data_IF_975373561629
#
_entry.id   IF_975373561629
#
_cell.length_a   1.000
_cell.length_b   1.000
_cell.length_c   1.000
_cell.angle_alpha   90.00
_cell.angle_beta   90.00
_cell.angle_gamma   90.00
#
_symmetry.space_group_name_H-M   'P 1'
#
loop_
_entity.id
_entity.type
_entity.pdbx_description
1 polymer ?
#
# COMPACT_ATOMS: atom_id res chain seq x y z
N UNK A 1 -15.57 -18.00 8.11
CA UNK A 1 -15.54 -16.60 7.04
C UNK A 1 -13.76 -16.23 6.51
N UNK A 2 -13.95 -16.36 5.23
CA UNK A 2 -12.43 -15.56 5.08
C UNK A 2 -12.39 -14.77 5.17
N UNK A 3 -11.10 -13.94 5.64
CA UNK A 3 -11.18 -12.39 5.86
C UNK A 3 -10.37 -12.02 4.37
N UNK A 4 -10.74 -10.91 3.73
CA UNK A 4 -10.02 -9.98 2.36
C UNK A 4 -9.63 -9.26 2.67
N UNK A 5 -8.48 -8.83 2.74
CA UNK A 5 -7.81 -7.10 2.74
C UNK A 5 -6.91 -6.53 1.93
N UNK A 6 -6.75 -5.40 1.87
CA UNK A 6 -6.16 -4.35 0.36
C UNK A 6 -4.92 -4.05 1.68
N UNK A 7 -3.54 -4.46 0.96
CA UNK A 7 -2.64 -4.10 1.19
C UNK A 7 -2.43 -2.68 2.00
N UNK A 8 -3.11 -1.46 1.19
CA UNK A 8 -3.33 -0.19 2.27
C UNK A 8 -4.19 0.00 3.02
N UNK A 9 -4.91 -0.43 3.57
CA UNK A 9 -6.42 -0.77 4.50
C UNK A 9 -5.46 -1.12 6.11
N UNK A 10 -4.52 -2.05 5.71
CA UNK A 10 -3.40 -2.30 7.00
C UNK A 10 -2.73 -1.67 7.83
N UNK A 11 -2.10 -0.60 6.99
CA UNK A 11 -1.83 0.71 8.04
C UNK A 11 -2.60 1.88 8.03
N UNK A 12 -3.37 2.19 6.94
CA UNK A 12 -3.71 3.78 6.85
C UNK A 12 -5.23 3.54 7.61
N UNK A 13 -5.90 2.63 7.20
CA UNK A 13 -7.50 2.52 7.93
C UNK A 13 -7.25 1.77 9.77
N UNK A 14 -6.55 0.69 9.59
CA UNK A 14 -6.79 0.09 10.48
C UNK A 14 -5.69 0.69 11.79
N UNK A 15 -4.94 1.69 11.60
CA UNK A 15 -3.99 2.34 12.30
C UNK A 15 -4.86 3.50 12.76
N UNK A 16 -5.58 4.41 11.80
CA UNK A 16 -6.09 5.85 11.99
C UNK A 16 -7.00 5.46 12.83
N UNK A 17 -8.21 4.79 12.89
CA UNK A 17 -9.23 4.20 13.89
C UNK A 17 -9.74 2.51 13.73
N UNK A 18 -9.63 1.79 14.82
CA UNK A 18 -10.00 0.89 14.78
C UNK A 18 -11.61 0.50 14.93
N UNK A 19 -12.45 1.63 15.40
CA UNK A 19 -13.85 1.60 15.20
C UNK A 19 -14.45 1.84 13.95
N UNK A 20 -13.78 2.60 12.41
CA UNK A 20 -14.20 3.14 11.94
C UNK A 20 -13.63 1.72 10.54
N UNK A 21 -12.21 1.00 10.78
CA UNK A 21 -12.17 -0.16 10.48
C UNK A 21 -13.15 -1.14 10.65
N UNK A 22 -13.23 -1.45 11.55
CA UNK A 22 -14.44 -2.22 12.34
C UNK A 22 -15.46 -2.13 11.84
N UNK A 23 -16.28 -0.80 11.32
CA UNK A 23 -17.61 -0.50 10.61
C UNK A 23 -17.27 -0.87 8.88
N UNK A 24 -16.41 -0.31 8.53
CA UNK A 24 -16.17 -0.79 7.25
C UNK A 24 -15.71 -1.78 6.43
N UNK A 25 -15.55 -2.84 7.37
CA UNK A 25 -15.01 -4.56 7.13
C UNK A 25 -16.63 -5.03 7.63
N UNK A 26 -17.58 -4.92 8.04
CA UNK A 26 -18.36 -6.01 8.83
C UNK A 26 -19.68 -4.96 8.28
N UNK A 27 -20.19 -3.37 8.37
CA UNK A 27 -21.07 -3.52 7.46
C UNK A 27 -20.90 -2.80 6.34
N UNK A 28 -19.62 -3.10 5.88
CA UNK A 28 -19.61 -1.95 4.52
C UNK A 28 -19.69 -0.54 4.24
N UNK A 29 -19.68 0.61 5.28
CA UNK A 29 -19.91 1.57 5.70
C UNK A 29 -18.84 2.24 5.77
N UNK A 30 -18.38 3.42 4.88
CA UNK A 30 -17.17 3.88 5.18
C UNK A 30 -17.57 5.57 5.40
N UNK A 31 -16.40 5.81 5.49
CA UNK A 31 -16.32 7.33 5.96
C UNK A 31 -16.64 7.75 4.03
N UNK A 32 -16.54 8.67 3.46
CA UNK A 32 -16.38 9.46 2.26
C UNK A 32 -15.46 10.03 1.89
N UNK A 33 -14.10 9.56 2.12
CA UNK A 33 -13.23 10.65 2.33
C UNK A 33 -12.72 9.57 0.89
N UNK A 34 -12.94 10.77 -0.17
CA UNK A 34 -12.58 10.02 -1.84
C UNK A 34 -11.61 11.10 -1.41
N UNK A 35 -10.53 10.83 -1.89
CA UNK A 35 -8.97 11.60 -2.11
C UNK A 35 -9.66 12.34 -3.34
N UNK A 36 -9.16 13.77 -3.34
CA UNK A 36 -8.95 14.96 -4.54
C UNK A 36 -8.83 14.22 -5.88
N UNK A 37 -9.56 14.28 -7.16
CA UNK A 37 -8.87 13.33 -8.37
C UNK A 37 -7.89 14.00 -8.63
N UNK A 38 -6.92 15.00 -8.33
CA UNK A 38 -5.89 15.50 -8.68
C UNK A 38 -4.33 14.04 -8.17
N UNK A 39 -4.80 13.67 -6.68
CA UNK A 39 -4.00 12.33 -6.75
C UNK A 39 -3.99 10.94 -7.58
N UNK A 40 -5.31 10.78 -8.07
CA UNK A 40 -5.42 10.14 -8.97
C UNK A 40 -4.50 9.97 -10.44
N UNK A 41 -4.52 11.49 -10.88
CA UNK A 41 -4.26 11.54 -11.82
C UNK A 41 -2.72 12.06 -11.86
N UNK A 42 -2.01 12.34 -10.58
CA UNK A 42 -0.71 12.10 -10.32
C UNK A 42 0.14 10.87 -9.96
N UNK A 43 -0.76 10.20 -9.61
CA UNK A 43 -0.59 8.49 -9.47
C UNK A 43 -0.18 7.95 -11.01
N UNK A 44 -1.44 8.46 -12.17
CA UNK A 44 -1.20 7.98 -13.52
C UNK A 44 -0.18 8.55 -13.80
N UNK A 45 0.61 10.05 -13.58
CA UNK A 45 1.83 10.23 -14.51
C UNK A 45 2.92 10.26 -13.81
N UNK A 46 2.95 9.40 -12.76
CA UNK A 46 4.02 8.99 -11.91
C UNK A 46 4.19 7.54 -12.49
N UNK A 47 2.95 6.82 -12.90
CA UNK A 47 3.17 5.18 -12.58
C UNK A 47 3.57 5.58 -14.50
N UNK A 48 3.26 5.89 -15.49
CA UNK A 48 3.18 6.40 -16.74
C UNK A 48 4.82 7.36 -17.05
N UNK A 49 5.36 7.60 -16.28
CA UNK A 49 6.58 8.26 -16.62
C UNK A 49 8.05 7.08 -16.04
N UNK A 50 7.41 6.08 -14.67
CA UNK A 50 8.40 5.19 -14.66
C UNK A 50 8.64 3.99 -15.47
N UNK A 51 7.10 3.91 -15.96
CA UNK A 51 7.18 2.65 -16.91
C UNK A 51 8.48 2.02 -17.51
N UNK A 52 9.03 3.02 -17.90
CA UNK A 52 10.10 2.17 -19.48
C UNK A 52 11.67 2.64 -18.78
N UNK A 53 11.47 2.95 -17.48
CA UNK A 53 12.62 3.60 -16.90
C UNK A 53 13.13 2.28 -15.82
N UNK A 54 14.41 2.06 -15.18
CA UNK A 54 15.34 1.28 -14.33
C UNK A 54 15.14 1.63 -12.71
N UNK A 55 15.36 0.53 -12.21
CA UNK A 55 15.50 0.86 -10.71
C UNK A 55 16.72 2.28 -10.66
N UNK A 56 17.58 2.23 -11.45
CA UNK A 56 18.86 3.21 -10.93
C UNK A 56 18.02 4.60 -11.09
N UNK A 57 16.83 4.61 -12.00
CA UNK A 57 16.30 6.11 -12.29
C UNK A 57 15.58 6.13 -11.43
N UNK A 58 15.05 5.33 -10.31
CA UNK A 58 14.47 5.80 -9.03
C UNK A 58 15.08 6.28 -8.03
N UNK A 59 16.06 5.44 -7.67
CA UNK A 59 17.75 5.48 -6.79
C UNK A 59 18.70 4.97 -7.38
N UNK A 60 20.24 5.70 -6.51
CA UNK A 60 21.09 4.31 -6.60
C UNK A 60 21.31 3.77 -5.54
N UNK A 61 20.19 3.87 -4.50
CA UNK A 61 20.32 2.92 -3.49
C UNK A 61 19.41 1.10 -3.59
N UNK A 62 19.19 1.15 -5.18
CA UNK A 62 18.52 0.25 -5.36
C UNK A 62 19.68 -0.80 -6.33
N UNK A 63 19.46 -2.02 -6.48
CA UNK A 63 20.55 -2.79 -7.33
C UNK A 63 20.25 -2.58 -8.89
N UNK A 64 20.82 -2.85 -10.00
CA UNK A 64 19.93 -2.44 -11.46
C UNK A 64 19.43 -4.01 -11.80
N UNK A 65 17.89 -3.47 -12.17
CA UNK A 65 16.62 -3.96 -12.57
C UNK A 65 15.38 -3.12 -13.45
N UNK A 66 14.91 -3.90 -13.76
CA UNK A 66 14.34 -3.77 -14.91
C UNK A 66 12.73 -3.82 -14.10
N UNK A 67 11.86 -2.95 -14.56
CA UNK A 67 10.53 -2.69 -14.20
C UNK A 67 9.36 -3.87 -14.95
N UNK A 68 8.46 -4.62 -13.64
CA UNK A 68 8.05 -5.69 -14.67
C UNK A 68 6.54 -4.63 -14.42
N UNK A 69 6.24 -4.95 -16.21
CA UNK A 69 4.74 -4.42 -16.79
C UNK A 69 3.84 -4.96 -16.71
N UNK A 70 2.90 -4.89 -17.42
CA UNK A 70 1.27 -5.39 -17.33
C UNK A 70 1.63 -6.85 -18.01
N UNK A 71 2.28 -7.20 -19.02
CA UNK A 71 2.76 -8.62 -19.25
C UNK A 71 3.14 -9.67 -18.71
N UNK A 72 3.79 -8.95 -17.67
CA UNK A 72 4.49 -9.71 -16.35
C UNK A 72 3.55 -10.05 -15.21
N UNK A 73 3.03 -8.77 -15.08
CA UNK A 73 2.30 -9.11 -13.86
C UNK A 73 0.88 -8.32 -14.40
N UNK A 74 -0.20 -9.43 -13.60
CA UNK A 74 -1.72 -9.07 -13.66
C UNK A 74 -1.95 -7.29 -12.82
N UNK A 75 -2.75 -6.60 -13.48
CA UNK A 75 -3.34 -5.14 -12.84
C UNK A 75 -4.07 -5.43 -11.28
N UNK A 76 -4.37 -6.47 -10.78
CA UNK A 76 -5.24 -6.72 -10.04
C UNK A 76 -4.02 -7.80 -9.45
N UNK A 77 -3.31 -8.30 -8.14
CA UNK A 77 -2.80 -9.66 -7.56
C UNK A 77 -3.57 -9.98 -6.36
N UNK A 78 -3.54 -11.19 -6.05
CA UNK A 78 -4.15 -11.95 -4.92
C UNK A 78 -3.22 -12.89 -4.67
N UNK A 79 -3.27 -13.16 -3.03
CA UNK A 79 -2.40 -13.99 -2.43
C UNK A 79 -3.29 -15.50 -2.39
N UNK A 80 -3.04 -16.83 -2.32
CA UNK A 80 -3.42 -17.72 -1.73
C UNK A 80 -4.23 -17.50 -0.61
N UNK A 81 -4.70 -18.79 -0.10
CA UNK A 81 -5.03 -18.62 1.22
C UNK A 81 -4.03 -18.74 2.38
N UNK A 82 -4.38 -17.51 3.23
CA UNK A 82 -3.14 -17.57 4.24
C UNK A 82 -3.97 -17.74 5.77
N UNK A 83 -2.72 -18.51 6.80
CA UNK A 83 -3.69 -18.56 7.93
C UNK A 83 -2.87 -17.57 8.93
N UNK A 84 -3.38 -17.00 9.72
CA UNK A 84 -3.14 -15.79 10.46
C UNK A 84 -2.63 -16.82 11.83
N UNK A 85 -1.77 -16.00 13.00
CA UNK A 85 -0.95 -16.96 13.95
C UNK A 85 -2.52 -18.14 15.00
N UNK A 86 -3.65 -17.87 14.60
CA UNK A 86 -4.46 -18.67 15.55
C UNK A 86 -5.41 -19.54 14.49
N UNK A 87 -5.01 -19.64 13.46
CA UNK A 87 -5.38 -20.65 12.49
C UNK A 87 -6.45 -19.87 11.45
N UNK A 88 -6.78 -18.70 11.59
CA UNK A 88 -8.04 -17.73 10.73
C UNK A 88 -7.54 -17.62 9.39
N UNK A 89 -8.53 -17.94 8.32
CA UNK A 89 -8.26 -17.69 7.13
C UNK A 89 -8.44 -16.35 6.55
N UNK A 90 -7.28 -16.04 5.83
CA UNK A 90 -7.80 -14.58 5.06
C UNK A 90 -6.79 -14.36 3.19
N UNK A 91 -7.20 -13.73 2.86
CA UNK A 91 -6.31 -13.05 1.37
C UNK A 91 -6.48 -12.23 1.77
N UNK A 92 -5.01 -11.27 0.54
CA UNK A 92 -4.38 -10.54 0.36
C UNK A 92 -5.07 -9.83 -0.97
N UNK A 93 -5.33 -8.77 -1.08
CA UNK A 93 -5.72 -8.34 -2.87
C UNK A 93 -5.44 -7.09 -3.14
N UNK A 94 -4.58 -6.58 -3.71
CA UNK A 94 -4.10 -5.07 -4.28
C UNK A 94 -4.37 -5.34 -5.72
N UNK A 95 -3.09 -3.71 -5.70
CA UNK A 95 -2.56 -3.44 -7.38
C UNK A 95 -1.08 -2.82 -6.40
N UNK A 96 -0.16 -3.33 -6.86
CA UNK A 96 1.71 -2.58 -6.94
C UNK A 96 1.31 -1.07 -7.20
N UNK A 97 2.13 -0.47 -6.84
CA UNK A 97 2.74 0.37 -7.86
C UNK A 97 3.57 0.18 -9.08
N UNK A 98 4.94 -0.44 -8.14
CA UNK A 98 5.77 -0.58 -8.80
C UNK A 98 6.09 -2.35 -8.33
N UNK A 99 7.16 -3.15 -9.36
CA UNK A 99 7.85 -4.35 -8.78
C UNK A 99 9.04 -4.74 -9.99
N UNK A 100 10.12 -4.63 -9.01
CA UNK A 100 11.00 -4.61 -9.96
C UNK A 100 12.11 -6.10 -10.26
N UNK A 101 12.38 -6.54 -11.07
CA UNK A 101 13.41 -7.49 -11.25
C UNK A 101 14.62 -7.33 -11.65
N UNK A 102 15.62 -7.82 -10.21
CA UNK A 102 16.68 -7.20 -10.51
C UNK A 102 17.44 -8.55 -11.50
N UNK A 103 18.41 -7.44 -12.04
CA UNK A 103 19.71 -8.58 -13.09
C UNK A 103 20.11 -9.20 -12.32
N UNK A 104 21.03 -9.18 -11.12
CA UNK A 104 21.48 -10.22 -10.25
C UNK A 104 20.55 -10.95 -9.80
N UNK A 105 20.55 -12.31 -9.72
CA UNK A 105 19.31 -12.90 -9.41
C UNK A 105 19.36 -12.93 -7.76
N UNK A 106 20.55 -12.67 -7.44
CA UNK A 106 20.37 -12.75 -5.44
C UNK A 106 20.35 -11.74 -5.13
N UNK A 107 19.75 -11.08 -6.17
CA UNK A 107 18.90 -9.70 -5.88
C UNK A 107 17.50 -9.47 -5.52
N UNK A 108 17.00 -10.91 -6.28
CA UNK A 108 15.60 -11.47 -6.33
C UNK A 108 15.02 -10.31 -7.05
N UNK A 109 13.89 -9.87 -6.53
CA UNK A 109 12.58 -8.79 -6.80
C UNK A 109 12.53 -7.43 -5.53
N UNK A 110 11.94 -6.39 -6.53
CA UNK A 110 11.71 -5.28 -5.41
C UNK A 110 10.66 -5.00 -5.63
N UNK A 111 9.89 -4.27 -4.40
CA UNK A 111 8.18 -3.37 -4.70
C UNK A 111 8.23 -2.40 -4.09
N UNK A 112 8.10 -1.30 -4.93
CA UNK A 112 8.13 -0.19 -4.40
C UNK A 112 6.84 0.48 -4.19
N UNK A 113 6.19 1.26 -3.97
CA UNK A 113 5.18 2.04 -3.57
C UNK A 113 5.13 3.30 -3.68
N UNK A 114 3.98 4.20 -4.31
CA UNK A 114 4.34 5.56 -4.54
C UNK A 114 3.27 6.50 -3.85
N UNK A 115 4.13 7.38 -3.03
CA UNK A 115 3.49 8.12 -2.12
C UNK A 115 3.60 10.03 -1.99
N UNK A 116 2.39 10.65 -2.46
CA UNK A 116 2.36 11.95 -2.78
C UNK A 116 2.52 12.32 -1.32
N UNK A 117 3.49 12.99 -0.30
CA UNK A 117 3.23 13.27 0.85
C UNK A 117 4.45 14.35 1.23
N UNK A 118 5.01 14.66 2.39
CA UNK A 118 5.66 15.80 2.98
C UNK A 118 7.23 14.69 3.01
N UNK A 119 8.36 14.62 2.45
CA UNK A 119 9.24 13.90 2.82
C UNK A 119 9.91 13.64 3.98
N UNK A 120 9.91 12.60 4.49
CA UNK A 120 10.36 11.66 5.84
C UNK A 120 10.58 10.64 5.88
N UNK A 121 11.99 10.11 6.40
CA UNK A 121 12.47 9.17 6.29
C UNK A 121 11.70 8.27 7.63
N UNK A 122 11.15 9.33 8.73
CA UNK A 122 10.42 8.04 9.81
C UNK A 122 9.14 8.06 9.17
N UNK A 123 8.46 8.31 8.45
CA UNK A 123 7.25 8.27 7.66
C UNK A 123 7.28 6.50 7.06
N UNK A 124 8.06 6.03 6.80
CA UNK A 124 8.33 4.69 6.04
C UNK A 124 7.73 3.34 6.49
N UNK A 125 7.91 3.74 8.04
CA UNK A 125 7.43 2.96 9.18
C UNK A 125 5.75 3.15 9.03
N UNK A 126 5.15 3.85 8.38
CA UNK A 126 3.67 4.09 8.73
C UNK A 126 3.25 2.86 7.09
N UNK A 127 3.92 2.34 6.31
CA UNK A 127 3.52 1.88 5.35
C UNK A 127 3.87 0.33 5.17
N UNK A 128 4.74 0.09 6.34
CA UNK A 128 5.40 -1.55 6.81
C UNK A 128 4.39 -2.73 6.47
N UNK A 129 3.45 -2.53 6.66
CA UNK A 129 2.11 -3.78 6.66
C UNK A 129 1.81 -3.70 5.14
N UNK A 130 1.76 -2.73 4.25
CA UNK A 130 1.42 -2.54 3.08
C UNK A 130 2.02 -3.03 2.23
N UNK A 131 3.27 -3.01 2.38
CA UNK A 131 4.86 -3.59 1.76
C UNK A 131 4.60 -5.14 2.16
N UNK A 132 4.96 -5.80 3.18
CA UNK A 132 4.85 -7.16 3.53
C UNK A 132 4.09 -7.50 3.06
N UNK A 133 2.51 -7.26 3.06
CA UNK A 133 1.09 -7.73 2.46
C UNK A 133 1.42 -8.07 1.12
N UNK A 134 2.10 -7.01 -0.36
CA UNK A 134 2.48 -7.56 -1.10
C UNK A 134 3.39 -8.21 -1.26
N UNK A 135 4.44 -8.36 -0.69
CA UNK A 135 5.12 -9.20 -0.64
C UNK A 135 4.95 -10.93 -0.02
N UNK A 136 3.87 -11.12 1.08
CA UNK A 136 3.29 -11.94 0.88
C UNK A 136 1.94 -12.54 -0.08
N UNK A 137 1.79 -11.52 -0.89
CA UNK A 137 0.81 -11.91 -2.35
C UNK A 137 1.79 -12.21 -3.18
N UNK A 138 3.16 -12.25 -3.36
CA UNK A 138 3.89 -12.60 -4.32
C UNK A 138 4.64 -14.07 -4.17
N UNK A 139 5.19 -14.11 -2.58
CA UNK A 139 5.65 -15.68 -2.31
C UNK A 139 4.44 -16.72 -1.66
N UNK A 140 3.31 -15.97 -1.92
CA UNK A 140 2.36 -16.98 -1.72
C UNK A 140 1.01 -16.98 -2.63
N UNK A 141 1.01 -16.79 -4.07
CA UNK A 141 0.36 -16.22 -4.77
C UNK A 141 -0.33 -16.74 -5.23
N UNK A 142 -2.36 -16.56 -5.30
CA UNK A 142 -3.22 -16.88 -5.57
C UNK A 142 -3.17 -17.16 -6.82
N UNK A 143 -4.95 -17.34 -7.24
CA UNK A 143 -5.98 -16.83 -8.58
C UNK A 143 -7.15 -16.45 -8.29
N UNK A 144 -7.43 -15.68 -9.31
CA UNK A 144 -8.62 -15.26 -9.58
C UNK A 144 -9.78 -15.85 -10.91
N UNK A 145 -10.92 -15.92 -10.79
CA UNK A 145 -11.08 -16.29 -12.37
C UNK A 145 -10.23 -16.07 -13.48
N UNK A 146 -10.20 -14.46 -13.75
CA UNK A 146 -9.60 -14.30 -15.12
C UNK A 146 -8.44 -13.46 -14.60
N UNK A 147 -7.37 -14.11 -13.32
CA UNK A 147 -5.79 -13.71 -12.93
C UNK A 147 -5.38 -14.31 -12.53
N UNK A 148 -4.23 -14.85 -12.35
CA UNK A 148 -3.00 -15.63 -11.72
C UNK A 148 -1.86 -14.60 -11.27
N UNK A 149 -2.03 -14.33 -9.69
CA UNK A 149 -1.11 -13.63 -9.87
C UNK A 149 0.51 -14.66 -9.71
N UNK A 150 1.81 -14.11 -10.53
CA UNK A 150 3.04 -14.51 -10.69
C UNK A 150 4.03 -15.12 -9.13
N UNK A 151 4.83 -16.28 -8.97
CA UNK A 151 5.52 -16.38 -7.80
C UNK A 151 6.74 -15.42 -8.02
N UNK A 152 6.72 -14.52 -7.13
CA UNK A 152 8.23 -13.45 -7.02
C UNK A 152 8.83 -13.93 -5.55
N UNK A 153 10.09 -14.15 -5.86
CA UNK A 153 10.68 -14.71 -4.79
C UNK A 153 12.26 -14.96 -4.96
N UNK A 154 13.11 -15.06 -3.94
CA UNK A 154 13.04 -13.73 -3.00
C UNK A 154 12.67 -12.33 -3.20
N UNK A 155 11.34 -12.14 -2.32
CA UNK A 155 11.86 -10.00 -1.93
C UNK A 155 12.88 -9.73 -1.67
N UNK A 156 13.46 -8.95 -1.72
CA UNK A 156 14.92 -8.53 -1.03
C UNK A 156 14.47 -7.16 -1.14
N UNK A 157 14.00 -6.21 -1.84
CA UNK A 157 14.17 -4.76 -1.98
C UNK A 157 12.79 -4.19 -1.45
N UNK A 158 12.35 -3.35 -0.64
CA UNK A 158 11.30 -3.05 -0.15
C UNK A 158 11.33 -1.65 0.09
N UNK A 159 10.67 -0.67 -0.58
CA UNK A 159 10.57 0.89 0.06
C UNK A 159 9.32 1.36 -0.82
N UNK A 160 9.12 3.08 -0.33
CA UNK A 160 8.49 4.00 -0.81
C UNK A 160 9.36 4.76 -1.37
N UNK A 161 8.43 5.22 -2.25
CA UNK A 161 9.30 6.71 -2.83
C UNK A 161 8.39 8.12 -2.62
N UNK A 162 8.53 8.71 -1.82
CA UNK A 162 8.12 9.95 -1.79
C UNK A 162 8.60 11.16 -2.81
N UNK A 163 6.97 11.97 -2.80
CA UNK A 163 6.79 13.12 -3.71
C UNK A 163 6.10 14.05 -3.17
N UNK A 164 7.19 15.01 -3.16
CA UNK A 164 6.92 16.28 -2.54
C UNK A 164 6.61 17.49 -3.63
N UNK A 165 5.69 17.86 -4.06
CA UNK A 165 5.41 19.82 -4.40
C UNK A 165 6.62 20.43 -4.13
N UNK A 166 7.87 21.37 -4.68
CA UNK A 166 9.03 22.11 -4.24
C UNK A 166 8.50 23.13 -5.00
N UNK A 167 8.05 23.61 -6.28
CA UNK A 167 8.62 24.55 -7.35
C UNK A 167 7.40 24.22 -8.12
N UNK A 168 6.93 25.69 -8.52
CA UNK A 168 5.90 25.75 -10.19
C UNK A 168 6.90 26.88 -11.05
N UNK A 169 7.26 26.43 -12.27
CA UNK A 169 8.05 27.27 -13.39
C UNK A 169 7.15 27.59 -14.76
N UNK A 170 6.51 28.75 -14.55
CA UNK A 170 5.36 29.35 -15.31
C UNK A 170 6.31 29.23 -16.36
N UNK A 171 5.76 28.86 -17.81
CA UNK A 171 6.10 29.09 -19.14
C UNK A 171 5.10 29.87 -19.71
N UNK A 172 5.00 30.05 -21.15
CA UNK A 172 4.40 31.09 -21.69
C UNK A 172 2.84 30.74 -21.76
N UNK A 173 1.95 31.66 -21.30
CA UNK A 173 0.25 31.36 -21.47
C UNK A 173 -0.22 30.40 -20.40
N UNK A 174 -0.64 29.27 -20.33
CA UNK A 174 -1.24 28.60 -19.24
C UNK A 174 -0.85 27.96 -19.34
N UNK A 175 0.56 27.24 -19.46
CA UNK A 175 1.45 26.24 -19.17
C UNK A 175 2.16 26.21 -17.93
N UNK A 176 2.82 25.28 -17.28
CA UNK A 176 3.75 25.32 -16.30
C UNK A 176 4.15 24.03 -15.70
N UNK A 177 5.45 23.84 -15.59
CA UNK A 177 5.85 22.73 -14.85
C UNK A 177 6.19 22.67 -13.42
N UNK A 178 5.57 21.56 -12.83
CA UNK A 178 5.85 21.24 -11.20
C UNK A 178 6.79 20.65 -11.10
N UNK A 179 8.10 20.93 -10.21
CA UNK A 179 8.93 20.34 -9.84
C UNK A 179 9.00 19.67 -8.48
N UNK A 180 9.31 18.31 -8.75
CA UNK A 180 9.28 17.73 -7.24
C UNK A 180 10.24 17.69 -6.68
N UNK A 181 10.79 16.92 -5.17
CA UNK A 181 11.76 16.75 -4.92
C UNK A 181 10.96 14.69 -4.65
N UNK A 182 12.03 13.80 -4.74
CA UNK A 182 11.95 12.86 -4.42
C UNK A 182 12.70 11.95 -3.26
N UNK A 183 12.15 11.11 -2.35
CA UNK A 183 12.77 10.49 -1.42
C UNK A 183 12.51 9.34 -1.28
N UNK A 184 14.04 8.44 -1.11
CA UNK A 184 13.35 6.52 -1.08
C UNK A 184 13.55 6.14 0.07
N UNK A 185 13.31 6.11 0.58
CA UNK A 185 12.83 5.02 1.97
C UNK A 185 12.55 3.67 2.10
N UNK A 186 13.99 2.96 2.22
CA UNK A 186 13.95 1.22 2.46
C UNK A 186 13.40 0.90 3.37
N UNK A 187 12.57 -0.24 3.12
CA UNK A 187 11.75 -0.73 4.09
C UNK A 187 12.39 -2.47 4.39
N UNK A 188 12.43 -2.88 5.41
CA UNK A 188 12.91 -4.25 5.55
C UNK A 188 11.89 -5.71 5.79
N UNK A 189 11.61 -6.49 5.22
CA UNK A 189 10.79 -7.55 5.28
C UNK A 189 10.86 -8.17 7.13
N UNK A 190 9.59 -7.84 7.60
CA UNK A 190 9.14 -8.49 9.59
C UNK A 190 8.03 -9.30 9.06
N UNK A 191 7.91 -10.62 8.37
CA UNK A 191 6.48 -11.29 8.14
C UNK A 191 6.49 -11.74 9.59
N UNK A 192 7.21 -11.86 10.53
CA UNK A 192 6.22 -12.10 12.01
C UNK A 192 5.59 -11.02 12.53
N UNK A 193 6.20 -9.75 12.51
CA UNK A 193 5.51 -8.59 12.49
C UNK A 193 3.78 -8.42 12.03
N UNK A 194 4.20 -8.82 10.64
CA UNK A 194 2.87 -9.19 9.61
C UNK A 194 1.59 -9.41 10.56
N UNK A 195 2.19 -11.22 10.37
CA UNK A 195 1.00 -11.86 10.98
C UNK A 195 0.48 -11.56 12.47
N UNK A 196 1.75 -10.81 12.94
CA UNK A 196 0.78 -10.73 14.70
C UNK A 196 -0.10 -9.53 14.27
N UNK A 197 -0.01 -8.75 13.12
CA UNK A 197 -0.74 -7.47 13.32
C UNK A 197 -2.42 -8.35 12.71
N UNK A 198 -2.06 -8.86 11.66
CA UNK A 198 -3.55 -9.78 10.97
C UNK A 198 -4.10 -10.21 11.82
N UNK A 199 -3.37 -10.74 13.12
CA UNK A 199 -4.59 -11.88 13.81
C UNK A 199 -4.62 -10.51 14.74
N UNK A 200 -4.22 -9.54 15.04
CA UNK A 200 -4.66 -8.34 16.16
C UNK A 200 -5.75 -7.66 15.26
N UNK A 201 -6.23 -7.46 13.81
CA UNK A 201 -6.94 -7.33 12.95
C UNK A 201 -8.47 -8.34 12.98
N UNK A 202 -8.07 -9.46 12.68
CA UNK A 202 -9.25 -10.81 12.25
C UNK A 202 -9.61 -10.59 13.95
N UNK A 203 -8.84 -10.22 15.17
CA UNK A 203 -9.61 -10.26 16.79
C UNK A 203 -10.46 -9.33 16.68
N UNK A 204 -10.11 -8.71 16.68
CA UNK A 204 -11.21 -7.23 16.38
C UNK A 204 -12.09 -7.47 15.59
N UNK A 205 -12.06 -7.85 14.74
CA UNK A 205 -13.29 -8.32 13.45
C UNK A 205 -14.19 -9.19 14.32
N UNK A 206 -13.56 -9.92 15.21
CA UNK A 206 -14.79 -11.10 15.39
C UNK A 206 -15.38 -10.95 17.08
N UNK A 207 -14.86 -9.42 17.79
CA UNK A 207 -15.71 -8.88 18.41
C UNK A 207 -16.88 -9.18 18.56
N UNK A 208 -17.94 -9.07 19.23
CA UNK A 208 -19.50 -8.86 19.06
C UNK A 208 -19.57 -7.26 19.16
N UNK A 209 -18.93 -6.43 20.33
CA UNK A 209 -19.06 -4.75 20.15
C UNK A 209 -18.42 -3.91 19.45
N UNK A 210 -18.83 -3.05 19.00
CA UNK A 210 -17.87 -2.11 18.22
C UNK A 210 -17.16 -1.33 18.76
N UNK A 211 -16.17 -1.31 18.88
CA UNK A 211 -14.79 -0.85 19.17
C UNK A 211 -14.85 0.62 19.35
N UNK A 212 -14.48 1.35 20.79
CA UNK A 212 -14.13 2.56 21.07
C UNK A 212 -13.83 3.43 19.98
N UNK A 213 -13.83 4.69 19.60
CA UNK A 213 -13.23 5.63 18.52
C UNK A 213 -11.88 5.77 18.43
N UNK A 214 -10.85 6.07 17.95
CA UNK A 214 -9.99 6.66 18.87
C UNK A 214 -9.84 7.84 18.85
N UNK A 215 -9.09 8.70 19.58
CA UNK A 215 -9.26 10.13 20.37
C UNK A 215 -9.17 11.46 19.40
N UNK A 216 -7.79 10.65 18.43
CA UNK A 216 -7.80 11.95 16.96
C UNK A 216 -8.59 11.19 15.73
N UNK A 217 -9.94 10.49 15.72
CA UNK A 217 -10.68 10.03 14.57
C UNK A 217 -11.53 11.42 14.72
N UNK A 218 -11.24 12.29 13.60
CA UNK A 218 -11.96 13.89 13.45
C UNK A 218 -13.73 13.02 12.60
N UNK A 219 -13.95 12.08 11.89
CA UNK A 219 -14.87 11.53 11.55
C UNK A 219 -15.92 10.90 12.91
N UNK A 220 -15.02 10.38 13.76
CA UNK A 220 -15.66 10.00 14.43
C UNK A 220 -16.58 10.94 15.63
N UNK A 221 -15.75 11.47 15.63
CA UNK A 221 -15.90 13.14 16.81
C UNK A 221 -16.57 14.13 16.19
N UNK A 222 -16.90 13.75 14.81
CA UNK A 222 -17.92 14.88 13.84
C UNK A 222 -19.28 14.08 13.83
N UNK A 223 -19.62 12.97 13.92
CA UNK A 223 -20.52 11.72 13.94
C UNK A 223 -21.12 11.71 15.57
N UNK A 224 -20.34 11.92 16.49
CA UNK A 224 -20.81 11.83 18.00
C UNK A 224 -21.21 13.11 18.20
N UNK A 225 -20.56 14.59 17.77
CA UNK A 225 -21.21 15.84 18.32
C UNK A 225 -22.43 15.61 17.26
N UNK A 226 -22.81 14.97 16.45
CA UNK A 226 -24.37 15.11 15.66
C UNK A 226 -25.06 14.49 16.97
N UNK A 227 -25.01 13.76 17.00
CA UNK A 227 -25.68 12.84 17.91
C UNK A 227 -26.00 13.51 19.54
N UNK A 228 -24.91 14.39 20.25
CA UNK A 228 -25.60 15.08 21.42
C UNK A 228 -25.96 16.60 21.03
N UNK A 229 -26.87 16.96 19.97
CA UNK A 229 -27.65 18.43 19.66
C UNK A 229 -28.55 17.52 19.68
#
# INVERSE_FOLDING_TARGET
>A
MDYLFSPSELDYKAKKCQRCFYISKKYKISPGDRPPPVFSNFDVVQKNYFKNLSSKDLTDKLPEGVFMNRDNLPGLIISDLLEDNNGKKFRLRGVPDIVIKFENRNDGYGIIDFKTTNLSNEKSDNYKYQLEAYAQIFTKPGATKTSKTPRLNPINHMGILQFFPEKIFKHKSSDCDLKMQMLYSPLKRNEKDFFRHITNLINLLEQKEIPNFGSNCNYCKFVQGQTDL
#
